data_IF_706899224974
#
_entry.id   IF_706899224974
#
_cell.length_a   1.000
_cell.length_b   1.000
_cell.length_c   1.000
_cell.angle_alpha   90.00
_cell.angle_beta   90.00
_cell.angle_gamma   90.00
#
_symmetry.space_group_name_H-M   'P 1'
#
loop_
_entity.id
_entity.type
_entity.pdbx_description
1 polymer ?
#
# COMPACT_ATOMS: atom_id res chain seq x y z
N UNK A 1 -5.51 14.87 -3.36
CA UNK A 1 -5.22 15.76 -4.30
C UNK A 1 -4.45 15.15 -5.10
N UNK A 2 -4.17 15.29 -6.48
CA UNK A 2 -3.30 15.10 -7.45
C UNK A 2 -2.33 15.49 -8.14
N UNK A 3 -1.44 16.15 -7.73
CA UNK A 3 -0.56 17.00 -9.00
C UNK A 3 0.16 16.12 -9.76
N UNK A 4 -0.40 16.13 -11.10
CA UNK A 4 0.10 15.35 -11.86
C UNK A 4 1.21 15.84 -12.94
N UNK A 5 2.07 17.01 -12.50
CA UNK A 5 3.32 17.45 -13.36
C UNK A 5 4.27 16.38 -11.97
N UNK A 6 4.04 16.28 -10.91
CA UNK A 6 4.95 15.73 -10.02
C UNK A 6 4.38 14.04 -9.96
N UNK A 7 3.61 13.91 -10.29
CA UNK A 7 3.03 12.62 -9.80
C UNK A 7 3.04 12.18 -8.54
N UNK A 8 2.64 13.54 -8.43
CA UNK A 8 2.05 13.07 -6.51
C UNK A 8 0.93 13.64 -6.28
N UNK A 9 0.23 12.61 -5.00
CA UNK A 9 -0.94 12.94 -4.39
C UNK A 9 -0.63 13.21 -2.84
N UNK A 10 -1.44 14.09 -2.62
CA UNK A 10 -2.18 14.32 -1.03
C UNK A 10 -3.18 13.75 -0.74
N UNK A 11 -3.18 13.58 0.62
CA UNK A 11 -4.07 13.31 1.64
C UNK A 11 -4.86 15.25 1.61
N UNK A 12 -5.81 15.13 1.81
CA UNK A 12 -6.83 16.58 2.09
C UNK A 12 -7.63 16.71 2.51
N UNK A 13 -8.30 17.60 3.28
CA UNK A 13 -9.67 17.43 4.23
C UNK A 13 -10.70 17.18 3.02
N UNK A 14 -12.17 16.31 3.81
CA UNK A 14 -13.23 16.38 3.12
C UNK A 14 -14.02 17.89 2.69
N UNK A 15 -13.81 18.74 2.71
CA UNK A 15 -14.45 20.18 2.57
C UNK A 15 -13.46 20.34 1.30
N UNK A 16 -12.37 19.66 1.35
CA UNK A 16 -10.96 20.54 -0.19
C UNK A 16 -12.48 19.80 -1.28
N UNK A 17 -12.74 20.66 -2.49
CA UNK A 17 -13.51 20.78 -3.59
C UNK A 17 -13.31 19.68 -4.65
N UNK A 18 -12.08 19.32 -4.87
CA UNK A 18 -11.52 18.36 -5.23
C UNK A 18 -10.72 17.04 -4.72
N UNK A 19 -11.47 16.92 -3.32
CA UNK A 19 -11.39 15.55 -2.57
C UNK A 19 -12.22 14.17 -3.33
N UNK A 20 -11.15 13.41 -2.91
CA UNK A 20 -11.60 12.06 -3.02
C UNK A 20 -11.60 11.13 -2.10
N UNK A 21 -12.78 10.71 -2.43
CA UNK A 21 -12.50 9.68 -1.18
C UNK A 21 -11.77 8.06 -1.53
N UNK A 22 -10.89 8.05 -0.28
CA UNK A 22 -10.35 6.62 -0.76
C UNK A 22 -10.45 6.31 0.83
N UNK A 23 -10.65 4.71 0.73
CA UNK A 23 -10.92 4.13 2.06
C UNK A 23 -10.39 2.10 1.66
N UNK A 24 -10.08 2.15 2.67
CA UNK A 24 -8.85 0.60 3.00
C UNK A 24 -9.14 0.16 4.21
N UNK A 25 -9.04 -1.03 4.28
CA UNK A 25 -9.02 -1.81 5.79
C UNK A 25 -7.20 -2.25 5.82
N UNK A 26 -7.06 -2.38 7.29
CA UNK A 26 -5.52 -2.81 7.14
C UNK A 26 -5.30 -3.48 8.51
N UNK A 27 -4.69 -4.89 8.53
CA UNK A 27 -4.56 -5.79 9.63
C UNK A 27 -3.08 -6.01 9.54
N UNK A 28 -2.78 -5.68 10.39
CA UNK A 28 -1.49 -5.89 11.18
C UNK A 28 -1.49 -7.56 11.44
N UNK A 29 -0.37 -8.24 10.64
CA UNK A 29 0.11 -9.43 10.19
C UNK A 29 1.46 -9.74 11.33
N UNK A 30 2.17 -8.82 11.64
CA UNK A 30 3.42 -9.10 12.08
C UNK A 30 3.84 -7.84 12.55
N UNK A 31 4.83 -7.64 13.68
CA UNK A 31 5.43 -6.97 13.97
C UNK A 31 6.88 -6.69 14.52
N UNK A 32 7.52 -5.95 14.42
CA UNK A 32 9.00 -5.71 14.94
C UNK A 32 9.26 -4.25 15.46
N UNK A 33 10.43 -4.41 16.57
CA UNK A 33 10.62 -2.72 16.96
C UNK A 33 10.79 -1.78 15.67
N UNK A 34 11.24 -2.27 14.54
CA UNK A 34 11.60 -1.59 13.25
C UNK A 34 9.79 -1.25 12.23
N UNK A 35 9.71 -2.45 12.08
CA UNK A 35 8.60 -2.40 10.65
C UNK A 35 7.48 -3.56 11.08
N UNK A 36 6.13 -2.97 11.27
CA UNK A 36 5.00 -4.30 10.58
C UNK A 36 4.79 -4.71 9.50
N UNK A 37 4.26 -5.92 9.41
CA UNK A 37 3.83 -6.30 8.06
C UNK A 37 2.31 -6.07 7.86
N UNK A 38 1.72 -5.78 7.29
CA UNK A 38 0.43 -5.13 7.05
C UNK A 38 -0.19 -6.03 5.97
N UNK A 39 -1.36 -6.77 6.42
CA UNK A 39 -2.48 -6.99 5.18
C UNK A 39 -3.38 -5.73 4.48
N UNK A 40 -3.33 -5.61 3.30
CA UNK A 40 -4.42 -4.32 3.14
C UNK A 40 -5.13 -4.84 2.45
N UNK A 41 -6.73 -4.36 2.63
CA UNK A 41 -8.00 -4.80 1.51
C UNK A 41 -8.43 -2.94 1.23
N UNK A 42 -8.31 -2.94 -0.02
CA UNK A 42 -8.64 -1.74 -1.07
C UNK A 42 -10.05 -1.80 -0.83
N UNK A 43 -10.66 -0.94 -0.24
CA UNK A 43 -11.90 -0.43 -0.63
C UNK A 43 -12.46 0.13 -2.35
N UNK A 44 -11.57 0.95 -2.24
CA UNK A 44 -11.15 2.02 -3.47
C UNK A 44 -10.02 1.89 -3.75
N UNK A 45 -9.73 2.24 -5.32
CA UNK A 45 -8.05 2.30 -5.93
C UNK A 45 -7.47 3.54 -6.16
N UNK A 46 -7.44 4.47 -5.41
CA UNK A 46 -7.10 5.94 -5.71
C UNK A 46 -5.23 5.81 -5.76
N UNK A 47 -4.73 6.77 -7.12
CA UNK A 47 -3.41 6.78 -7.36
C UNK A 47 -2.73 7.14 -5.96
N UNK A 48 -1.79 6.16 -5.85
CA UNK A 48 -0.86 6.01 -4.51
C UNK A 48 -1.55 5.74 -3.07
N UNK A 49 -2.70 5.42 -3.16
CA UNK A 49 -3.87 5.51 -1.94
C UNK A 49 -2.56 5.00 -0.37
N UNK A 50 -2.78 3.89 -0.67
CA UNK A 50 -1.74 2.64 0.55
C UNK A 50 -0.88 3.71 0.58
N UNK A 51 0.02 3.83 0.02
CA UNK A 51 1.11 4.70 0.23
C UNK A 51 1.19 6.48 1.00
N UNK A 52 -0.13 6.80 0.48
CA UNK A 52 -0.40 8.53 0.80
C UNK A 52 -0.99 8.33 2.57
N UNK A 53 -1.92 7.11 2.46
CA UNK A 53 -2.49 7.08 3.61
C UNK A 53 -1.84 6.71 4.88
N UNK A 54 -1.11 5.74 4.78
CA UNK A 54 0.22 5.10 5.72
C UNK A 54 0.85 6.61 5.95
N UNK A 55 1.62 6.67 5.28
CA UNK A 55 2.77 8.03 5.37
C UNK A 55 1.78 9.29 6.10
N UNK A 56 0.76 9.64 5.50
CA UNK A 56 -0.42 10.76 6.37
C UNK A 56 -0.19 10.14 8.01
N UNK A 57 -0.20 8.62 8.18
CA UNK A 57 -0.49 8.33 9.49
C UNK A 57 0.63 7.89 10.43
N UNK A 58 1.98 8.58 10.02
CA UNK A 58 3.15 8.54 10.55
C UNK A 58 3.91 7.26 10.64
N UNK A 59 3.10 6.09 9.37
CA UNK A 59 3.92 5.30 8.96
C UNK A 59 4.26 4.70 7.77
N UNK A 60 4.81 5.49 7.14
CA UNK A 60 5.38 5.72 5.56
C UNK A 60 6.24 3.73 5.19
N UNK A 61 5.46 3.57 3.80
CA UNK A 61 6.25 2.23 3.82
C UNK A 61 7.76 2.25 3.88
N UNK A 62 8.15 0.93 3.77
CA UNK A 62 9.53 0.35 3.65
C UNK A 62 10.14 1.48 2.18
N UNK A 63 11.12 1.14 1.66
CA UNK A 63 11.64 1.97 0.78
C UNK A 63 11.04 3.04 0.03
N UNK A 64 9.62 3.43 0.08
CA UNK A 64 9.13 4.50 -0.53
C UNK A 64 9.99 5.89 -0.39
N UNK A 65 10.55 5.98 -1.16
CA UNK A 65 11.28 7.71 -1.37
C UNK A 65 10.50 8.47 -1.76
N UNK A 66 9.37 8.44 -2.43
CA UNK A 66 8.49 9.46 -2.39
C UNK A 66 7.39 10.16 -1.12
N UNK A 67 7.11 9.24 -0.56
CA UNK A 67 6.23 9.45 0.88
C UNK A 67 6.99 9.27 1.92
N UNK A 68 7.88 8.25 2.21
CA UNK A 68 8.59 8.04 3.40
C UNK A 68 10.33 8.85 3.20
N UNK A 69 10.76 9.84 3.06
CA UNK A 69 12.10 10.47 2.40
C UNK A 69 12.92 10.43 3.62
N UNK A 70 11.76 10.83 4.98
CA UNK A 70 13.28 10.52 5.87
C UNK A 70 13.46 9.50 6.44
N UNK A 71 12.56 8.57 6.46
CA UNK A 71 12.93 6.64 6.83
C UNK A 71 13.55 6.08 5.73
N UNK A 72 13.68 6.77 4.67
CA UNK A 72 13.78 5.52 3.33
C UNK A 72 15.13 5.99 3.00
N UNK A 73 16.08 5.83 2.22
CA UNK A 73 17.37 5.36 1.53
C UNK A 73 17.06 5.36 0.17
N UNK A 74 18.06 5.60 -0.84
CA UNK A 74 18.01 5.77 -2.36
C UNK A 74 18.28 4.09 -2.37
N UNK A 75 17.66 3.58 -3.66
CA UNK A 75 18.35 2.08 -3.98
C UNK A 75 17.47 1.26 -3.09
N UNK A 76 16.82 1.63 -2.11
CA UNK A 76 15.97 0.72 -1.47
C UNK A 76 14.18 0.28 -2.27
N UNK A 77 13.63 -0.98 -2.69
CA UNK A 77 12.61 -0.97 -3.29
C UNK A 77 11.35 -0.95 -2.42
N UNK A 78 10.45 -0.58 -2.61
CA UNK A 78 8.88 -0.15 -2.15
C UNK A 78 8.50 -1.77 -1.88
N UNK A 79 8.38 -1.81 -0.88
CA UNK A 79 7.95 -3.18 0.06
C UNK A 79 6.34 -3.05 0.08
N UNK A 80 5.58 -3.02 -1.35
CA UNK A 80 4.12 -3.12 -1.34
C UNK A 80 4.06 -4.16 -2.09
N UNK A 81 3.14 -5.60 -2.18
CA UNK A 81 2.99 -6.34 -2.84
C UNK A 81 1.13 -6.62 -3.19
N UNK A 82 1.00 -6.90 -4.22
CA UNK A 82 -0.70 -6.92 -4.91
C UNK A 82 -0.49 -8.65 -4.16
N UNK A 83 -0.68 -9.00 -3.17
CA UNK A 83 -0.41 -10.77 -2.59
C UNK A 83 -2.00 -11.61 -3.36
N UNK A 84 -2.93 -10.74 -3.27
CA UNK A 84 -4.15 -11.68 -3.79
C UNK A 84 -5.12 -10.46 -4.84
N UNK A 85 -5.72 -10.94 -5.51
CA UNK A 85 -6.71 -10.53 -6.63
C UNK A 85 -7.90 -11.55 -6.53
N UNK A 86 -8.75 -10.98 -6.40
CA UNK A 86 -10.71 -11.90 -6.08
C UNK A 86 -11.23 -11.03 -6.93
N UNK A 87 -12.04 -11.76 -8.04
CA UNK A 87 -13.21 -11.03 -9.04
C UNK A 87 -14.01 -12.07 -9.78
N UNK A 88 -15.33 -11.67 -9.89
CA UNK A 88 -16.08 -12.35 -10.85
C UNK A 88 -15.52 -12.73 -11.91
N UNK A 89 -15.23 -14.04 -12.59
CA UNK A 89 -15.23 -14.26 -14.19
C UNK A 89 -16.45 -13.97 -14.82
N UNK A 90 -15.21 -12.50 -15.97
CA UNK A 90 -16.51 -11.11 -17.02
C UNK A 90 -18.18 -12.31 -17.11
N UNK A 91 -17.78 -13.73 -17.21
CA UNK A 91 -18.76 -14.39 -18.21
C UNK A 91 -19.18 -15.43 -17.80
N UNK A 92 -18.72 -16.46 -16.57
CA UNK A 92 -18.95 -17.35 -15.81
C UNK A 92 -19.50 -16.84 -14.17
N UNK A 93 -19.69 -15.87 -13.99
CA UNK A 93 -19.79 -15.29 -12.65
C UNK A 93 -18.91 -15.68 -11.41
N UNK A 94 -18.22 -16.92 -11.79
CA UNK A 94 -17.45 -17.55 -10.59
C UNK A 94 -16.47 -16.78 -10.18
N UNK A 95 -16.18 -16.69 -8.76
CA UNK A 95 -15.49 -16.08 -8.26
C UNK A 95 -14.00 -16.80 -8.88
N UNK A 96 -12.55 -16.12 -9.22
CA UNK A 96 -11.73 -16.22 -9.19
C UNK A 96 -10.57 -15.19 -8.55
N UNK A 97 -9.43 -15.95 -7.79
CA UNK A 97 -8.42 -15.86 -6.86
C UNK A 97 -7.55 -15.94 -7.25
N UNK A 98 -6.98 -15.17 -7.68
CA UNK A 98 -5.34 -15.17 -7.91
C UNK A 98 -4.36 -15.14 -6.62
N UNK A 99 -3.38 -15.29 -6.42
CA UNK A 99 -2.13 -15.02 -5.05
C UNK A 99 -0.83 -15.45 -5.60
N UNK A 100 0.16 -13.84 -5.40
CA UNK A 100 1.84 -14.57 -5.64
C UNK A 100 1.96 -13.67 -4.00
N UNK A 101 2.76 -14.54 -3.63
CA UNK A 101 4.15 -14.43 -2.92
C UNK A 101 5.36 -12.86 -3.07
N UNK A 102 5.22 -12.36 -2.08
CA UNK A 102 6.60 -11.43 -2.11
C UNK A 102 7.83 -11.89 -2.55
N UNK A 103 8.39 -11.43 -3.00
CA UNK A 103 9.97 -11.92 -2.99
C UNK A 103 10.60 -12.47 -1.98
N UNK A 104 11.30 -13.15 -1.40
CA UNK A 104 12.23 -14.20 -0.31
C UNK A 104 13.69 -13.19 -0.24
N UNK A 105 13.78 -12.04 -0.18
CA UNK A 105 14.12 -10.84 -0.10
C UNK A 105 14.24 -10.05 1.41
N UNK A 106 14.62 -9.40 1.47
CA UNK A 106 14.88 -8.44 2.67
C UNK A 106 13.82 -6.85 1.93
N UNK A 107 12.77 -6.65 2.88
CA UNK A 107 12.01 -6.55 4.04
C UNK A 107 11.39 -7.72 4.13
N UNK A 108 10.84 -8.55 3.23
CA UNK A 108 9.59 -9.20 3.15
C UNK A 108 10.23 -10.67 3.84
N UNK A 109 11.49 -11.21 3.82
CA UNK A 109 12.18 -12.83 4.60
C UNK A 109 12.24 -12.13 5.74
N UNK A 110 11.98 -11.19 6.34
CA UNK A 110 12.36 -10.89 8.06
C UNK A 110 10.47 -11.78 9.12
N UNK A 111 9.80 -12.42 8.03
CA UNK A 111 8.43 -12.67 8.19
C UNK A 111 8.13 -14.11 7.85
N UNK A 112 9.35 -14.99 7.27
CA UNK A 112 9.13 -15.97 6.83
C UNK A 112 9.47 -17.39 7.95
N UNK A 113 9.29 -17.03 9.02
CA UNK A 113 9.40 -18.14 10.34
C UNK A 113 8.00 -17.74 11.00
N UNK A 114 7.04 -17.24 9.78
CA UNK A 114 5.49 -17.74 10.60
C UNK A 114 4.38 -18.26 10.05
#
# INVERSE_FOLDING_TARGET
>A
LKDTKKNIVKAVSASHKQAKKAVLDYEVLASNQELSLLSVRLHTGRSHQIRVQLSTSGFPLYGDQKYGQDVNRPGQQIALWAHELSFPHPVSKEVLTFRSEPPNEHPWNLWNDR
#
